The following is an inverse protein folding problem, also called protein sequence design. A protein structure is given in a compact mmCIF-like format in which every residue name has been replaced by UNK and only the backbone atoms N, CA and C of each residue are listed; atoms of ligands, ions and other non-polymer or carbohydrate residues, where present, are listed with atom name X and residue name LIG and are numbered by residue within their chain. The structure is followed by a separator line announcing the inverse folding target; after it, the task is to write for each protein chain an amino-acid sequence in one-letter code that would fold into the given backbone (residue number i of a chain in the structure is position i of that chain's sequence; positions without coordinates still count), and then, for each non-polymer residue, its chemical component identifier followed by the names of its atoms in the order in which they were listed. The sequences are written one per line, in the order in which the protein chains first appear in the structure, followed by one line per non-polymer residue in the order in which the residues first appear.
data_IF_024963035588
#
_entry.id   IF_024963035588
#
_cell.length_a   1.000
_cell.length_b   1.000
_cell.length_c   1.000
_cell.angle_alpha   90.00
_cell.angle_beta   90.00
_cell.angle_gamma   90.00
#
_symmetry.space_group_name_H-M   'P 1'
#
loop_
_entity.id
_entity.type
_entity.pdbx_description
1 polymer ?
#
# COMPACT_ATOMS: atom_id res chain seq x y z
N UNK A 1 -29.07 -17.17 -36.10
CA UNK A 1 -27.55 -16.97 -35.91
C UNK A 1 -27.13 -16.15 -34.98
N UNK A 2 -26.38 -17.22 -34.52
CA UNK A 2 -25.47 -15.99 -33.08
C UNK A 2 -25.22 -14.35 -33.76
N UNK A 3 -25.48 -13.28 -32.84
CA UNK A 3 -25.39 -12.04 -33.50
C UNK A 3 -23.55 -11.44 -33.27
N UNK A 4 -22.82 -11.75 -32.24
CA UNK A 4 -21.73 -12.24 -32.63
C UNK A 4 -20.64 -12.85 -33.22
N UNK A 5 -20.98 -13.88 -33.70
CA UNK A 5 -20.08 -15.10 -35.04
C UNK A 5 -20.73 -13.68 -36.33
N UNK A 6 -22.27 -13.16 -36.30
CA UNK A 6 -22.28 -12.33 -37.77
C UNK A 6 -21.12 -11.25 -37.50
N UNK A 7 -21.05 -10.52 -36.79
CA UNK A 7 -20.32 -9.77 -35.88
C UNK A 7 -18.69 -9.66 -36.38
N UNK A 8 -18.28 -11.05 -35.98
CA UNK A 8 -17.11 -11.23 -36.81
C UNK A 8 -16.46 -11.32 -37.85
N UNK A 9 -17.91 -11.44 -38.76
CA UNK A 9 -17.16 -11.30 -40.58
C UNK A 9 -16.95 -10.46 -40.80
N UNK A 10 -17.35 -9.24 -39.71
CA UNK A 10 -16.68 -7.68 -40.76
C UNK A 10 -15.56 -7.46 -39.64
N UNK A 11 -14.39 -7.27 -40.22
CA UNK A 11 -13.30 -6.95 -39.48
C UNK A 11 -12.93 -5.69 -38.86
N UNK A 12 -13.96 -4.71 -39.19
CA UNK A 12 -13.97 -3.09 -39.18
C UNK A 12 -14.49 -3.39 -37.85
N UNK A 13 -15.57 -3.72 -38.15
CA UNK A 13 -16.92 -3.58 -36.84
C UNK A 13 -16.08 -4.39 -35.41
N UNK A 14 -15.89 -5.73 -35.70
CA UNK A 14 -15.32 -6.68 -34.86
C UNK A 14 -13.86 -5.97 -33.92
N UNK A 15 -12.97 -5.63 -34.91
CA UNK A 15 -11.69 -5.10 -33.97
C UNK A 15 -11.82 -3.76 -33.08
N UNK A 16 -13.45 -2.80 -33.76
CA UNK A 16 -13.41 -1.94 -33.40
C UNK A 16 -14.40 -2.14 -31.90
N UNK A 17 -15.24 -2.67 -31.88
CA UNK A 17 -15.84 -4.37 -30.48
C UNK A 17 -15.31 -4.82 -29.70
N UNK A 18 -13.78 -5.01 -29.95
CA UNK A 18 -13.20 -5.59 -29.36
C UNK A 18 -12.04 -4.68 -28.73
N UNK A 19 -11.71 -3.61 -29.12
CA UNK A 19 -10.97 -2.37 -28.71
C UNK A 19 -11.46 -1.71 -27.35
N UNK A 20 -12.78 -1.44 -28.44
CA UNK A 20 -14.26 -0.85 -26.88
C UNK A 20 -13.71 -2.03 -25.80
N UNK A 21 -14.31 -2.53 -25.51
CA UNK A 21 -14.57 -3.75 -24.74
C UNK A 21 -12.94 -3.95 -23.81
N UNK A 22 -12.15 -4.05 -24.78
CA UNK A 22 -10.59 -4.10 -24.10
C UNK A 22 -10.07 -2.96 -23.33
N UNK A 23 -10.59 -1.53 -23.88
CA UNK A 23 -10.44 -0.62 -22.98
C UNK A 23 -11.29 -0.56 -21.78
N UNK A 24 -12.57 -1.01 -21.98
CA UNK A 24 -13.36 -0.64 -20.71
C UNK A 24 -13.04 -2.13 -19.49
N UNK A 25 -12.36 -2.96 -19.89
CA UNK A 25 -11.84 -3.58 -19.20
C UNK A 25 -10.51 -2.87 -18.13
N UNK A 26 -9.64 -2.71 -19.31
CA UNK A 26 -8.20 -1.96 -18.45
C UNK A 26 -9.01 -0.62 -17.40
N UNK A 27 -9.98 0.27 -17.73
CA UNK A 27 -11.06 1.03 -17.76
C UNK A 27 -11.26 0.48 -15.88
N UNK A 28 -11.91 -0.69 -16.16
CA UNK A 28 -12.40 -1.45 -14.51
C UNK A 28 -11.07 -1.36 -13.89
N UNK A 29 -10.00 -2.48 -14.11
CA UNK A 29 -9.14 -2.80 -13.82
C UNK A 29 -7.55 -1.72 -13.16
N UNK A 30 -7.70 -0.77 -13.74
CA UNK A 30 -7.27 0.32 -13.43
C UNK A 30 -8.05 0.90 -12.20
N UNK A 31 -9.03 0.88 -11.94
CA UNK A 31 -9.94 1.52 -11.22
C UNK A 31 -9.60 1.01 -9.90
N UNK A 32 -9.82 -0.29 -9.95
CA UNK A 32 -10.03 -1.48 -8.94
C UNK A 32 -8.16 -1.53 -8.21
N UNK A 33 -7.16 -1.24 -9.23
CA UNK A 33 -5.72 -1.14 -8.77
C UNK A 33 -5.42 0.06 -8.06
N UNK A 34 -5.98 1.38 -8.38
CA UNK A 34 -6.16 2.32 -7.90
C UNK A 34 -7.00 2.58 -6.69
N UNK A 35 -7.88 1.75 -6.56
CA UNK A 35 -8.59 1.90 -5.11
C UNK A 35 -8.10 0.93 -4.05
N UNK A 36 -7.10 -0.30 -4.02
CA UNK A 36 -6.61 -1.04 -3.60
C UNK A 36 -5.38 -0.48 -3.22
N UNK A 37 -4.92 0.41 -4.07
CA UNK A 37 -3.66 1.04 -3.74
C UNK A 37 -3.60 2.26 -3.14
N UNK A 38 -4.56 2.64 -3.12
CA UNK A 38 -5.42 3.90 -2.05
C UNK A 38 -5.10 2.84 -0.38
N UNK A 39 -6.48 2.22 -0.62
CA UNK A 39 -6.61 1.25 0.98
C UNK A 39 -5.41 0.86 1.40
N UNK A 40 -4.09 0.69 1.09
CA UNK A 40 -2.73 -0.09 1.37
C UNK A 40 -2.09 1.21 1.73
N UNK A 41 -2.41 2.07 0.87
CA UNK A 41 -1.39 3.32 1.64
C UNK A 41 -2.14 3.91 2.72
N UNK A 42 -3.17 4.26 2.70
CA UNK A 42 -4.26 5.06 3.10
C UNK A 42 -4.17 4.01 5.32
N UNK A 43 -3.83 2.44 4.80
CA UNK A 43 -3.68 1.56 6.22
C UNK A 43 -2.54 1.82 6.81
N UNK A 44 -1.05 2.22 5.95
CA UNK A 44 0.13 2.36 6.24
C UNK A 44 0.01 4.19 6.73
N UNK A 45 -0.21 4.61 6.65
CA UNK A 45 -0.63 6.24 6.95
C UNK A 45 -0.80 6.25 8.46
N UNK A 46 -2.21 5.22 8.81
CA UNK A 46 -2.85 5.15 9.73
C UNK A 46 -1.85 4.66 11.08
N UNK A 47 -1.53 3.69 10.29
CA UNK A 47 -0.32 2.99 11.42
C UNK A 47 0.43 3.57 12.20
N UNK A 48 1.25 4.62 10.72
CA UNK A 48 2.08 5.44 11.49
C UNK A 48 1.54 6.63 12.35
N UNK A 49 0.59 7.08 11.98
CA UNK A 49 0.18 8.16 13.25
C UNK A 49 -0.26 7.76 14.35
N UNK A 50 -0.77 6.09 14.45
CA UNK A 50 -0.98 5.48 15.76
C UNK A 50 0.22 5.36 16.00
N UNK A 51 1.43 4.53 15.74
CA UNK A 51 2.50 4.73 16.31
C UNK A 51 3.41 5.84 17.06
N UNK A 52 3.21 6.95 15.90
CA UNK A 52 3.64 8.32 16.15
C UNK A 52 3.41 8.52 17.88
N UNK A 53 1.86 8.73 17.53
CA UNK A 53 0.95 8.69 18.92
C UNK A 53 1.47 8.17 19.96
N UNK A 54 2.27 6.94 19.60
CA UNK A 54 1.97 5.93 21.21
C UNK A 54 3.36 6.87 21.38
N UNK A 55 4.76 6.25 20.23
CA UNK A 55 6.31 6.81 20.63
C UNK A 55 6.36 8.55 21.80
N UNK A 56 5.17 9.19 21.10
CA UNK A 56 4.80 10.55 22.16
C UNK A 56 4.22 10.15 23.59
N UNK A 57 3.80 9.41 23.55
CA UNK A 57 3.41 9.24 25.28
C UNK A 57 4.39 8.34 25.79
N UNK A 58 4.76 7.14 24.93
CA UNK A 58 5.84 6.33 25.73
C UNK A 58 7.29 6.82 26.36
N UNK A 59 7.74 7.71 24.79
CA UNK A 59 9.24 8.50 25.14
C UNK A 59 9.11 9.77 25.16
N UNK A 60 7.96 10.35 25.00
CA UNK A 60 8.07 11.98 25.22
C UNK A 60 8.60 12.58 23.84
N UNK A 61 8.69 12.03 22.64
CA UNK A 61 9.77 12.25 21.59
C UNK A 61 9.06 12.23 20.65
N UNK A 62 9.12 13.38 19.49
CA UNK A 62 8.16 13.62 18.30
C UNK A 62 9.30 13.04 17.15
N UNK A 63 8.50 11.74 16.97
CA UNK A 63 9.37 10.63 16.28
C UNK A 63 8.74 10.76 14.38
N UNK A 64 7.87 12.14 14.22
CA UNK A 64 7.00 11.90 12.75
C UNK A 64 7.90 11.99 11.80
N UNK A 65 9.57 12.35 11.78
CA UNK A 65 10.25 12.51 10.44
C UNK A 65 10.64 11.33 10.24
N UNK A 66 11.17 10.35 11.65
CA UNK A 66 11.83 9.47 11.53
C UNK A 66 10.98 7.98 11.18
N UNK A 67 9.92 8.28 11.39
CA UNK A 67 8.86 7.41 11.38
C UNK A 67 8.65 7.29 9.76
N UNK A 68 8.71 8.42 9.05
CA UNK A 68 8.40 9.18 7.62
C UNK A 68 9.17 8.71 6.74
N UNK A 69 10.40 8.17 7.66
CA UNK A 69 11.88 7.42 6.90
C UNK A 69 11.65 5.88 6.70
N UNK A 70 10.71 5.27 7.60
CA UNK A 70 10.64 4.06 7.68
C UNK A 70 10.03 2.95 6.72
N UNK A 71 10.62 2.13 6.17
CA UNK A 71 9.58 0.92 5.36
C UNK A 71 8.40 0.42 5.74
N UNK A 72 7.43 -0.36 5.17
CA UNK A 72 5.96 -1.28 5.86
C UNK A 72 7.09 -1.87 6.77
N UNK A 73 7.65 -2.69 6.35
CA UNK A 73 8.43 -4.07 7.41
C UNK A 73 9.09 -3.24 8.21
N UNK A 74 9.80 -2.41 8.46
CA UNK A 74 10.52 -1.52 9.56
C UNK A 74 9.29 -0.59 10.77
N UNK A 75 7.65 -0.91 9.83
CA UNK A 75 7.34 -0.12 11.30
C UNK A 75 6.48 -1.05 12.12
N UNK A 76 6.30 -2.61 11.01
CA UNK A 76 6.08 -3.89 12.01
C UNK A 76 6.93 -4.60 13.16
N UNK A 77 8.24 -3.98 12.77
CA UNK A 77 8.80 -4.13 13.58
C UNK A 77 8.73 -3.11 14.93
N UNK A 78 9.05 -1.99 14.85
CA UNK A 78 8.94 -0.95 15.73
C UNK A 78 7.80 -1.30 16.62
N UNK A 79 6.58 -1.39 15.83
CA UNK A 79 5.28 -1.58 16.41
C UNK A 79 5.57 -2.71 17.66
N UNK A 80 6.47 -4.00 17.59
CA UNK A 80 6.59 -5.29 18.36
C UNK A 80 7.76 -4.22 19.21
N UNK A 81 8.92 -3.65 18.90
CA UNK A 81 9.89 -2.76 19.68
C UNK A 81 8.84 -2.12 20.90
N UNK A 82 7.95 -1.16 20.43
CA UNK A 82 7.67 -0.49 21.21
C UNK A 82 6.98 -0.97 22.35
N UNK A 83 6.32 -2.23 22.50
CA UNK A 83 5.83 -3.03 23.68
C UNK A 83 6.94 -3.46 24.33
N UNK A 84 8.53 -3.75 24.18
CA UNK A 84 9.44 -4.30 24.94
C UNK A 84 10.47 -2.92 25.29
N UNK A 85 10.47 -1.76 24.83
CA UNK A 85 11.45 -0.93 24.50
C UNK A 85 11.37 -0.08 25.53
N UNK A 86 12.06 0.64 26.52
CA UNK A 86 11.58 1.30 27.66
C UNK A 86 12.34 3.20 27.52
N UNK A 87 13.23 3.03 26.05
CA UNK A 87 13.49 4.10 25.85
C UNK A 87 13.67 4.34 23.91
N UNK A 88 13.29 5.14 23.47
CA UNK A 88 13.41 5.26 21.76
C UNK A 88 15.21 5.34 21.61
N UNK A 89 15.90 5.28 22.56
CA UNK A 89 17.36 4.93 21.72
C UNK A 89 17.23 3.47 21.93
N UNK A 90 17.05 2.45 22.94
CA UNK A 90 16.94 1.19 23.06
C UNK A 90 15.97 0.15 21.82
N UNK A 91 15.07 1.23 20.90
CA UNK A 91 14.04 1.22 20.14
C UNK A 91 15.13 1.09 18.63
N UNK A 92 15.78 1.91 18.44
CA UNK A 92 16.47 2.46 17.25
C UNK A 92 17.30 1.42 17.15
N UNK A 93 18.18 1.42 18.27
CA UNK A 93 19.51 0.25 18.32
C UNK A 93 19.10 -1.14 17.84
N UNK A 94 17.74 -1.38 18.55
CA UNK A 94 17.60 -3.01 17.80
C UNK A 94 16.83 -2.93 16.32
N UNK A 95 15.96 -1.85 16.24
CA UNK A 95 16.05 -1.58 14.60
C UNK A 95 17.17 -2.00 13.86
N UNK A 96 18.29 -1.30 13.50
CA UNK A 96 19.20 -1.74 13.31
C UNK A 96 19.89 -2.62 13.24
N UNK A 97 19.79 -3.26 13.99
CA UNK A 97 20.02 -5.14 14.37
C UNK A 97 19.24 -5.75 13.03
N UNK A 98 18.02 -5.75 13.71
CA UNK A 98 17.12 -6.33 12.69
C UNK A 98 17.59 -6.03 10.95
N UNK A 99 18.03 -4.70 10.85
CA UNK A 99 18.37 -4.83 9.67
C UNK A 99 19.17 -5.37 8.55
N UNK A 100 20.41 -6.27 9.46
CA UNK A 100 21.49 -6.74 9.46
C UNK A 100 21.35 -8.27 8.97
N UNK A 101 20.15 -8.79 9.13
CA UNK A 101 20.12 -9.89 9.29
C UNK A 101 19.42 -10.33 7.96
#
# INVERSE_FOLDING_TARGET
MNKYEEMQKDDELWSTAMAIQMGEARYRNGLRDSFDEGKAAGKMEGERQLLHRQMQIKFHEDCATWLQALTEEQMQIVSTLLLECDTFESLRKRLHKSDKK
#
